data_IF_283882706107
#
_entry.id   IF_283882706107
#
_cell.length_a   1.000
_cell.length_b   1.000
_cell.length_c   1.000
_cell.angle_alpha   90.00
_cell.angle_beta   90.00
_cell.angle_gamma   90.00
#
_symmetry.space_group_name_H-M   'P 1'
#
loop_
_entity.id
_entity.type
_entity.pdbx_description
1 polymer ?
#
# COMPACT_ATOMS: atom_id res chain seq x y z
N UNK A 1 -14.18 -27.05 -19.70
CA UNK A 1 -14.50 -25.45 -20.22
C UNK A 1 -13.26 -24.71 -20.25
N UNK A 2 -12.21 -23.98 -20.92
CA UNK A 2 -11.36 -23.14 -20.86
C UNK A 2 -11.44 -22.05 -19.61
N UNK A 3 -10.79 -21.72 -19.07
CA UNK A 3 -10.74 -20.73 -17.80
C UNK A 3 -10.18 -19.89 -18.73
N UNK A 4 -11.17 -18.79 -19.66
CA UNK A 4 -10.83 -17.76 -20.40
C UNK A 4 -9.79 -16.47 -19.41
N UNK A 5 -8.84 -16.12 -19.82
CA UNK A 5 -8.36 -14.88 -19.10
C UNK A 5 -9.34 -13.72 -19.26
N UNK A 6 -8.75 -12.85 -18.11
CA UNK A 6 -9.40 -11.54 -18.23
C UNK A 6 -8.89 -11.33 -19.37
N UNK A 7 -10.17 -10.26 -20.21
CA UNK A 7 -9.65 -9.44 -21.64
C UNK A 7 -8.54 -8.42 -21.46
N UNK A 8 -7.58 -8.82 -22.22
CA UNK A 8 -6.38 -7.67 -22.37
C UNK A 8 -6.96 -6.00 -22.14
N UNK A 9 -7.70 -5.88 -22.91
CA UNK A 9 -7.66 -4.21 -22.74
C UNK A 9 -8.45 -4.32 -21.05
N UNK A 10 -9.27 -4.91 -20.70
CA UNK A 10 -9.51 -4.92 -19.00
C UNK A 10 -8.84 -5.18 -18.09
N UNK A 11 -7.70 -5.99 -18.65
CA UNK A 11 -6.07 -6.07 -17.92
C UNK A 11 -5.72 -4.67 -17.94
N UNK A 12 -5.18 -3.81 -18.73
CA UNK A 12 -4.98 -2.16 -19.21
C UNK A 12 -5.91 -1.23 -18.29
N UNK A 13 -6.66 -1.33 -18.70
CA UNK A 13 -8.13 -0.36 -17.57
C UNK A 13 -7.57 -0.56 -16.64
N UNK A 14 -7.65 -1.61 -15.92
CA UNK A 14 -7.67 -2.17 -14.62
C UNK A 14 -5.71 -1.86 -14.05
N UNK A 15 -5.11 -2.38 -14.67
CA UNK A 15 -3.86 -2.04 -14.19
C UNK A 15 -3.62 -0.34 -14.29
N UNK A 16 -3.85 0.59 -15.18
CA UNK A 16 -3.50 2.03 -15.25
C UNK A 16 -4.92 2.50 -14.43
N UNK A 17 -5.88 2.63 -14.53
CA UNK A 17 -6.82 3.03 -13.79
C UNK A 17 -6.34 2.65 -11.98
N UNK A 18 -6.29 1.83 -11.40
CA UNK A 18 -5.67 1.59 -10.02
C UNK A 18 -4.73 2.22 -9.69
N UNK A 19 -3.52 2.06 -10.83
CA UNK A 19 -1.95 2.50 -10.14
C UNK A 19 -1.48 4.13 -10.47
N UNK A 20 -2.17 4.49 -11.69
CA UNK A 20 -2.06 6.30 -12.06
C UNK A 20 -2.69 7.22 -10.85
N UNK A 21 -1.70 7.60 -9.73
CA UNK A 21 -1.79 8.88 -8.81
C UNK A 21 -2.42 9.65 -9.31
N UNK A 22 -4.07 9.79 -9.83
CA UNK A 22 -4.44 10.99 -10.36
C UNK A 22 -5.83 11.48 -9.61
N UNK A 23 -6.11 12.23 -8.68
CA UNK A 23 -6.74 12.41 -7.72
C UNK A 23 -8.18 13.42 -8.18
N UNK A 24 -9.35 13.71 -7.90
CA UNK A 24 -10.52 14.18 -8.56
C UNK A 24 -11.01 14.99 -7.09
N UNK A 25 -11.77 15.77 -6.50
CA UNK A 25 -12.68 16.88 -6.08
C UNK A 25 -14.26 15.99 -6.05
N UNK A 26 -15.13 15.98 -5.59
CA UNK A 26 -16.21 15.71 -5.46
C UNK A 26 -17.24 16.71 -6.59
N UNK A 27 -16.98 17.91 -6.73
CA UNK A 27 -17.34 18.75 -8.00
C UNK A 27 -17.16 18.31 -8.86
N UNK A 28 -16.09 17.18 -9.31
CA UNK A 28 -15.82 16.84 -11.07
C UNK A 28 -14.26 17.36 -11.17
N UNK A 29 -13.44 18.49 -10.21
CA UNK A 29 -12.60 19.23 -10.91
C UNK A 29 -10.92 17.98 -10.54
N UNK A 30 -10.11 18.46 -11.21
CA UNK A 30 -9.01 17.61 -11.01
C UNK A 30 -8.26 18.32 -10.01
N UNK A 31 -7.39 17.52 -8.74
CA UNK A 31 -7.17 18.16 -8.16
C UNK A 31 -5.68 18.37 -8.15
N UNK A 32 -5.50 20.16 -8.46
CA UNK A 32 -4.34 20.53 -8.72
C UNK A 32 -4.18 21.68 -7.60
N UNK A 33 -3.34 21.30 -6.41
CA UNK A 33 -3.32 22.38 -5.48
C UNK A 33 -1.72 22.66 -5.66
N UNK A 34 -1.40 23.57 -4.95
CA UNK A 34 0.30 23.89 -5.11
C UNK A 34 0.33 24.00 -3.58
N UNK A 35 -0.04 23.65 -2.70
CA UNK A 35 -0.19 23.34 -1.16
C UNK A 35 0.25 21.96 -0.81
N UNK A 36 1.32 21.36 -0.44
CA UNK A 36 1.61 20.26 -0.10
C UNK A 36 0.61 19.38 0.81
N UNK A 37 -0.01 20.13 1.80
CA UNK A 37 -0.99 19.32 2.43
C UNK A 37 -2.69 20.36 2.81
N UNK A 38 -3.34 19.21 1.82
CA UNK A 38 -5.16 20.41 2.02
C UNK A 38 -5.17 19.43 2.80
N UNK A 39 -5.46 20.50 3.97
CA UNK A 39 -6.20 20.49 5.40
C UNK A 39 -7.79 20.50 4.74
N UNK A 40 -8.49 19.17 4.55
CA UNK A 40 -9.86 18.88 4.59
C UNK A 40 -11.18 19.16 6.14
N UNK A 41 -10.30 19.83 6.95
CA UNK A 41 -10.75 19.80 8.54
C UNK A 41 -12.16 18.51 8.98
N UNK A 42 -11.97 17.83 7.93
CA UNK A 42 -13.17 17.03 7.99
C UNK A 42 -13.96 16.78 6.78
N UNK A 43 -13.90 17.76 6.13
CA UNK A 43 -15.23 17.95 5.07
C UNK A 43 -14.95 17.03 4.17
N UNK A 44 -15.85 16.27 3.49
CA UNK A 44 -15.51 15.32 2.85
C UNK A 44 -15.59 15.85 1.40
N UNK A 45 -16.32 16.71 1.33
CA UNK A 45 -16.22 17.50 -0.39
C UNK A 45 -14.77 18.25 -1.09
N UNK A 46 -13.69 18.20 0.65
CA UNK A 46 -12.85 18.67 0.16
C UNK A 46 -11.44 17.73 -0.05
N UNK A 47 -11.93 16.38 0.03
CA UNK A 47 -10.83 15.33 0.35
C UNK A 47 -10.59 15.31 -1.50
N UNK A 48 -9.38 15.39 -1.68
CA UNK A 48 -8.84 14.42 -2.73
C UNK A 48 -9.28 12.84 -3.36
N UNK A 49 -10.23 12.60 -3.70
CA UNK A 49 -10.35 11.19 -3.87
C UNK A 49 -9.64 10.79 -5.23
N UNK A 50 -8.53 9.69 -5.13
CA UNK A 50 -8.48 8.60 -6.26
C UNK A 50 -9.20 8.58 -7.41
N UNK A 51 -8.83 8.42 -8.70
CA UNK A 51 -9.01 7.48 -9.57
C UNK A 51 -9.25 6.10 -9.58
N UNK A 52 -8.52 5.79 -8.93
CA UNK A 52 -8.66 4.11 -8.51
C UNK A 52 -9.78 3.40 -8.26
N UNK A 53 -10.72 4.83 -7.36
CA UNK A 53 -12.16 3.93 -6.29
C UNK A 53 -12.76 3.64 -7.90
N UNK A 54 -13.09 5.09 -8.58
CA UNK A 54 -13.88 4.15 -9.76
C UNK A 54 -12.97 3.55 -10.39
N UNK A 55 -12.12 3.53 -11.02
CA UNK A 55 -11.16 2.01 -11.95
C UNK A 55 -11.40 0.72 -11.17
N UNK A 56 -11.85 0.90 -9.88
CA UNK A 56 -11.79 -0.56 -9.02
C UNK A 56 -13.03 -1.20 -9.18
N UNK A 57 -14.05 0.30 -8.86
CA UNK A 57 -15.67 -0.29 -9.02
C UNK A 57 -16.23 -0.79 -10.21
N UNK A 58 -15.47 0.31 -11.34
CA UNK A 58 -16.04 0.00 -12.74
C UNK A 58 -16.17 -1.21 -13.48
N UNK A 59 -14.34 -1.54 -12.74
CA UNK A 59 -14.12 -3.29 -13.10
C UNK A 59 -15.06 -4.18 -12.62
N UNK A 60 -14.96 -4.05 -11.47
CA UNK A 60 -16.09 -4.99 -10.73
C UNK A 60 -17.11 -4.98 -11.07
N UNK A 61 -18.10 -4.28 -11.72
CA UNK A 61 -19.36 -4.24 -12.75
C UNK A 61 -19.61 -4.77 -13.56
N UNK A 62 -17.88 -4.83 -14.31
CA UNK A 62 -17.65 -5.37 -15.72
C UNK A 62 -17.75 -6.79 -15.44
N UNK A 63 -17.04 -7.00 -14.34
CA UNK A 63 -16.55 -8.70 -13.40
C UNK A 63 -17.56 -9.22 -12.81
N UNK A 64 -19.20 -8.33 -12.37
CA UNK A 64 -20.23 -8.89 -12.24
C UNK A 64 -20.37 -10.36 -12.31
N UNK A 65 -20.28 -11.12 -12.79
CA UNK A 65 -20.45 -12.27 -12.91
C UNK A 65 -19.93 -13.09 -12.70
N UNK A 66 -18.29 -12.75 -12.07
CA UNK A 66 -17.81 -13.79 -11.59
C UNK A 66 -17.26 -13.58 -9.52
N UNK A 67 -18.02 -12.13 -9.33
CA UNK A 67 -18.04 -11.96 -7.64
C UNK A 67 -17.96 -12.90 -7.13
N UNK A 68 -18.89 -13.44 -7.29
CA UNK A 68 -19.52 -14.93 -6.29
C UNK A 68 -18.22 -15.80 -6.15
N UNK A 69 -17.01 -15.76 -6.64
CA UNK A 69 -16.27 -16.71 -6.81
C UNK A 69 -14.61 -15.96 -6.12
N UNK A 70 -15.10 -14.41 -6.10
CA UNK A 70 -14.34 -14.24 -4.91
C UNK A 70 -14.51 -13.68 -3.47
N UNK A 71 -14.47 -15.30 -3.34
CA UNK A 71 -14.89 -15.68 -1.87
C UNK A 71 -14.12 -14.97 -0.70
N UNK A 72 -12.38 -14.77 -0.65
CA UNK A 72 -12.06 -14.67 0.41
C UNK A 72 -12.20 -12.68 0.58
N UNK A 73 -12.03 -11.94 -0.38
CA UNK A 73 -12.96 -10.55 -0.48
C UNK A 73 -14.26 -10.46 -0.18
N UNK A 74 -15.22 -11.23 -0.66
CA UNK A 74 -16.79 -11.23 -0.03
C UNK A 74 -16.31 -11.37 1.35
N UNK A 75 -16.18 -12.56 1.66
CA UNK A 75 -16.18 -12.84 3.43
C UNK A 75 -15.64 -11.88 4.00
N UNK A 76 -14.24 -11.11 3.47
CA UNK A 76 -13.43 -9.70 4.43
C UNK A 76 -14.30 -8.80 4.56
N UNK A 77 -15.04 -8.23 3.27
CA UNK A 77 -15.94 -6.69 3.49
C UNK A 77 -16.97 -7.27 4.60
N UNK A 78 -17.98 -8.44 4.17
CA UNK A 78 -18.78 -8.89 4.65
C UNK A 78 -18.88 -9.00 6.45
N UNK A 79 -17.47 -9.99 6.73
CA UNK A 79 -17.17 -9.99 7.89
C UNK A 79 -16.92 -8.85 8.50
N UNK A 80 -15.63 -8.03 7.86
CA UNK A 80 -15.73 -6.26 8.56
C UNK A 80 -16.57 -5.73 8.95
N UNK A 81 -17.49 -5.82 8.06
CA UNK A 81 -18.83 -4.70 8.29
C UNK A 81 -19.75 -5.20 9.25
N UNK A 82 -19.70 -6.77 9.26
CA UNK A 82 -20.76 -7.17 10.15
C UNK A 82 -20.35 -7.07 11.62
N UNK A 83 -18.82 -6.93 11.85
CA UNK A 83 -18.12 -7.32 13.04
C UNK A 83 -17.99 -5.28 13.62
N UNK A 84 -17.93 -4.26 12.56
CA UNK A 84 -18.43 -3.13 12.60
C UNK A 84 -19.68 -2.43 12.94
N UNK A 85 -20.45 -2.85 12.11
CA UNK A 85 -21.75 -2.80 12.56
C UNK A 85 -22.32 -3.56 14.53
N UNK A 86 -21.87 -4.46 14.42
CA UNK A 86 -21.89 -4.79 15.86
C UNK A 86 -21.20 -4.13 16.91
N UNK A 87 -20.05 -3.71 16.63
CA UNK A 87 -18.77 -2.36 17.19
C UNK A 87 -19.62 -1.15 17.41
N UNK A 88 -21.01 -0.89 16.94
CA UNK A 88 -21.41 0.56 16.72
C UNK A 88 -22.52 0.06 17.80
N UNK A 89 -23.13 -1.05 17.35
CA UNK A 89 -24.36 -1.19 18.49
C UNK A 89 -24.24 -1.53 20.06
N UNK A 90 -23.16 -1.82 19.95
CA UNK A 90 -22.76 -2.57 21.53
C UNK A 90 -21.97 -1.37 22.29
N UNK A 91 -20.92 -0.74 21.29
CA UNK A 91 -20.08 0.21 21.53
C UNK A 91 -20.26 1.49 22.02
N UNK A 92 -21.47 1.66 21.28
CA UNK A 92 -22.38 3.07 21.73
C UNK A 92 -22.75 3.27 23.13
N UNK A 93 -22.56 4.52 23.65
CA UNK A 93 -23.20 5.14 24.83
C UNK A 93 -24.86 5.74 24.62
N UNK A 94 -25.36 5.08 24.02
CA UNK A 94 -26.93 5.53 23.31
C UNK A 94 -26.63 7.08 23.56
N UNK A 95 -26.49 8.19 23.91
CA UNK A 95 -26.09 9.50 24.02
C UNK A 95 -25.49 10.31 22.86
N UNK A 96 -24.02 9.84 22.25
CA UNK A 96 -23.46 10.26 20.92
C UNK A 96 -23.92 9.49 19.51
N UNK A 97 -24.03 10.07 18.46
CA UNK A 97 -24.61 9.12 17.30
C UNK A 97 -23.36 8.91 16.44
N UNK A 98 -23.62 7.86 16.12
CA UNK A 98 -22.53 7.13 15.61
C UNK A 98 -21.73 7.39 14.31
N UNK A 99 -22.08 8.92 13.66
CA UNK A 99 -21.73 9.00 12.59
C UNK A 99 -20.59 8.93 12.11
N UNK A 100 -19.23 9.53 13.08
CA UNK A 100 -17.99 9.40 13.05
C UNK A 100 -17.09 7.66 12.59
N UNK A 101 -18.08 7.19 13.68
CA UNK A 101 -17.45 5.49 13.65
C UNK A 101 -18.22 4.81 12.31
N UNK A 102 -19.34 5.48 11.55
CA UNK A 102 -20.14 4.87 10.45
C UNK A 102 -18.85 6.16 9.40
N UNK A 103 -18.70 6.91 9.14
CA UNK A 103 -17.96 7.51 8.60
C UNK A 103 -16.19 6.39 8.33
N UNK A 104 -15.74 6.08 9.25
CA UNK A 104 -14.53 5.36 9.81
C UNK A 104 -14.77 3.92 8.76
N UNK A 105 -15.90 3.36 9.34
CA UNK A 105 -16.25 2.03 8.52
C UNK A 105 -15.96 1.34 7.06
N UNK A 106 -16.76 3.18 7.14
CA UNK A 106 -17.09 3.29 5.23
C UNK A 106 -15.28 3.33 4.57
N UNK A 107 -14.63 4.42 5.64
CA UNK A 107 -13.68 4.52 5.13
C UNK A 107 -12.46 3.12 4.69
N UNK A 108 -13.06 2.06 5.89
CA UNK A 108 -12.04 0.86 5.83
C UNK A 108 -12.49 -0.09 4.97
N UNK A 109 -13.97 -0.19 4.77
CA UNK A 109 -14.79 -1.25 3.70
C UNK A 109 -14.33 -0.69 2.49
N UNK A 110 -14.21 0.48 2.15
CA UNK A 110 -14.31 0.93 0.66
C UNK A 110 -12.83 0.36 -0.21
N UNK A 111 -11.64 0.50 0.52
CA UNK A 111 -10.44 -0.11 -0.40
C UNK A 111 -10.45 -1.31 -0.07
N UNK A 112 -11.39 -2.22 0.60
CA UNK A 112 -11.11 -3.81 0.57
C UNK A 112 -12.43 -4.39 -0.93
N UNK A 113 -12.89 -3.21 -1.61
CA UNK A 113 -12.84 -3.90 -3.20
C UNK A 113 -11.87 -4.06 -3.83
N UNK A 114 -10.68 -3.50 -3.94
CA UNK A 114 -8.73 -3.93 -4.24
C UNK A 114 -9.15 -5.26 -4.48
N UNK A 115 -9.35 -6.37 -2.97
CA UNK A 115 -9.45 -7.80 -2.89
C UNK A 115 -10.29 -8.10 -3.95
N UNK A 116 -11.44 -7.68 -3.72
CA UNK A 116 -12.45 -8.47 -4.24
C UNK A 116 -11.87 -8.28 -5.83
N UNK A 117 -11.39 -7.16 -6.25
CA UNK A 117 -10.95 -7.06 -7.93
C UNK A 117 -9.87 -8.02 -8.15
N UNK A 118 -8.67 -7.83 -6.82
CA UNK A 118 -7.37 -8.50 -7.12
C UNK A 118 -7.78 -10.20 -7.51
N UNK A 119 -8.63 -10.67 -6.67
CA UNK A 119 -9.03 -12.38 -6.86
C UNK A 119 -9.91 -12.44 -7.92
N UNK A 120 -10.68 -11.67 -8.70
CA UNK A 120 -11.39 -11.81 -10.03
C UNK A 120 -10.21 -11.61 -11.29
N UNK A 121 -9.17 -11.08 -11.29
CA UNK A 121 -8.42 -10.84 -12.08
C UNK A 121 -7.68 -12.51 -12.27
N UNK A 122 -7.44 -12.85 -13.72
CA UNK A 122 -6.29 -13.83 -14.20
C UNK A 122 -5.94 -12.98 -15.32
N UNK A 123 -4.23 -12.69 -14.69
CA UNK A 123 -3.45 -11.78 -15.65
C UNK A 123 -2.26 -13.01 -16.10
N UNK A 124 -2.76 -13.93 -17.04
CA UNK A 124 -2.07 -15.34 -17.90
C UNK A 124 -0.78 -14.49 -18.72
N UNK A 125 -1.11 -13.20 -19.11
CA UNK A 125 -0.28 -12.96 -20.22
C UNK A 125 1.07 -11.05 -19.51
N UNK A 126 0.91 -11.31 -18.01
CA UNK A 126 1.56 -10.47 -17.28
C UNK A 126 1.76 -8.83 -17.66
N UNK A 127 -0.15 -8.66 -17.73
CA UNK A 127 -0.63 -7.69 -18.56
C UNK A 127 -0.64 -6.55 -17.82
N UNK A 128 -1.05 -6.96 -16.14
CA UNK A 128 -0.72 -6.03 -15.24
C UNK A 128 0.70 -5.65 -14.88
N UNK A 129 1.58 -6.29 -15.27
CA UNK A 129 3.09 -6.25 -14.65
C UNK A 129 3.43 -5.05 -15.44
N UNK A 130 2.94 -5.35 -17.22
CA UNK A 130 3.49 -3.97 -17.69
C UNK A 130 2.27 -2.90 -17.75
N UNK A 131 1.42 -2.96 -17.61
CA UNK A 131 0.67 -1.57 -17.34
C UNK A 131 1.51 -0.65 -16.23
N UNK A 132 1.77 -1.45 -15.19
CA UNK A 132 2.27 -1.10 -13.39
C UNK A 132 4.05 -0.60 -13.95
N UNK A 133 4.64 -1.14 -15.13
CA UNK A 133 5.50 -0.75 -15.73
C UNK A 133 5.71 0.89 -16.47
N UNK A 134 4.57 0.86 -17.50
CA UNK A 134 4.64 2.05 -18.41
C UNK A 134 4.46 3.23 -17.43
N UNK A 135 3.15 3.09 -16.55
CA UNK A 135 3.17 4.18 -15.36
C UNK A 135 4.34 4.40 -14.60
N UNK A 136 4.96 3.57 -14.08
CA UNK A 136 6.16 4.20 -13.62
C UNK A 136 7.52 4.32 -14.67
N UNK A 137 7.27 4.40 -15.82
CA UNK A 137 8.57 4.74 -16.79
C UNK A 137 7.89 5.80 -17.29
N UNK A 138 6.41 6.85 -16.96
CA UNK A 138 6.09 8.30 -17.60
C UNK A 138 6.24 8.58 -16.14
N UNK A 139 5.44 8.32 -15.05
CA UNK A 139 5.13 9.19 -13.76
C UNK A 139 6.60 9.84 -12.90
N UNK A 140 7.44 8.42 -12.71
CA UNK A 140 8.36 8.28 -11.96
C UNK A 140 9.38 9.46 -12.58
N UNK A 141 9.90 9.61 -13.82
CA UNK A 141 10.62 10.51 -14.65
C UNK A 141 10.07 11.83 -14.69
N UNK A 142 8.87 12.34 -15.04
CA UNK A 142 8.11 12.94 -15.13
C UNK A 142 8.08 13.86 -13.71
N UNK A 143 7.99 13.30 -12.42
CA UNK A 143 7.96 13.73 -10.85
C UNK A 143 9.20 14.34 -10.83
N UNK A 144 10.30 13.36 -10.90
CA UNK A 144 11.48 14.07 -10.81
C UNK A 144 12.26 15.14 -11.86
N UNK A 145 11.58 15.14 -12.94
CA UNK A 145 11.73 16.36 -13.71
C UNK A 145 11.40 17.58 -13.31
N UNK A 146 10.02 17.35 -12.71
CA UNK A 146 9.34 18.61 -12.14
C UNK A 146 9.94 19.14 -11.03
N UNK A 147 10.15 17.97 -9.92
CA UNK A 147 10.65 18.51 -8.95
C UNK A 147 12.20 19.02 -9.12
N UNK A 148 13.41 18.77 -9.89
CA UNK A 148 13.99 19.69 -10.17
C UNK A 148 13.78 20.91 -11.28
N UNK A 149 12.91 21.16 -11.79
CA UNK A 149 12.60 22.30 -12.79
C UNK A 149 11.79 23.54 -11.49
N UNK A 150 10.80 23.00 -10.38
CA UNK A 150 10.51 23.64 -9.30
C UNK A 150 11.33 24.23 -8.54
N UNK A 151 12.51 23.55 -8.53
CA UNK A 151 13.97 23.72 -7.38
C UNK A 151 13.76 23.09 -6.14
N UNK A 152 12.85 22.36 -6.06
CA UNK A 152 12.42 21.37 -4.94
C UNK A 152 13.45 20.40 -4.40
N UNK A 153 13.81 20.62 -3.18
CA UNK A 153 14.61 19.45 -2.55
C UNK A 153 13.58 18.09 -2.32
N UNK A 154 12.69 18.42 -1.96
CA UNK A 154 11.25 16.81 -2.03
C UNK A 154 11.10 16.73 -3.23
N UNK A 155 10.72 15.65 -3.58
CA UNK A 155 9.32 15.38 -4.60
C UNK A 155 8.24 16.31 -4.62
N UNK A 156 8.06 17.05 -5.53
CA UNK A 156 7.11 17.88 -5.75
C UNK A 156 5.35 17.02 -5.94
N UNK A 157 4.66 17.56 -5.55
CA UNK A 157 2.72 16.92 -5.89
C UNK A 157 2.79 17.89 -7.13
N UNK A 158 3.14 18.89 -7.58
CA UNK A 158 2.52 19.53 -8.51
C UNK A 158 3.45 19.22 -9.65
N UNK A 159 2.04 19.01 -10.70
CA UNK A 159 2.60 18.78 -12.38
C UNK A 159 2.20 19.64 -13.47
N UNK A 160 1.68 20.97 -12.67
CA UNK A 160 0.97 21.98 -13.50
C UNK A 160 -0.53 21.48 -14.00
N UNK A 161 -0.61 20.38 -14.02
CA UNK A 161 -2.31 19.91 -14.85
C UNK A 161 -2.71 19.16 -13.72
N UNK A 162 -2.07 18.39 -12.69
CA UNK A 162 -2.75 17.98 -11.61
C UNK A 162 -1.25 17.75 -10.36
N UNK A 163 -2.09 17.42 -9.33
CA UNK A 163 -1.35 17.14 -8.19
C UNK A 163 -1.46 15.51 -7.83
N UNK A 164 -0.76 15.16 -7.29
CA UNK A 164 -0.25 13.74 -6.53
C UNK A 164 -0.88 14.37 -4.85
N UNK A 165 -1.84 14.03 -4.02
CA UNK A 165 -2.38 13.56 -3.04
C UNK A 165 -1.68 12.54 -2.25
N UNK A 166 -1.20 13.29 -1.17
CA UNK A 166 -0.31 12.14 -0.44
C UNK A 166 1.04 11.90 -0.70
N UNK A 167 1.57 12.24 -1.70
CA UNK A 167 2.99 11.45 -2.51
C UNK A 167 3.82 11.38 -1.74
N UNK A 168 4.33 11.88 -0.92
CA UNK A 168 5.44 11.86 -0.12
C UNK A 168 5.76 10.15 0.66
N UNK A 169 4.62 9.57 1.28
CA UNK A 169 4.59 8.62 1.82
C UNK A 169 3.86 7.14 1.08
N UNK A 170 2.58 7.64 0.34
CA UNK A 170 1.65 6.34 0.30
C UNK A 170 2.19 5.91 -1.25
N UNK A 171 2.11 7.71 -2.04
CA UNK A 171 2.64 6.70 -3.64
C UNK A 171 3.90 6.50 -3.72
N UNK A 172 4.80 7.25 -3.50
CA UNK A 172 6.32 6.44 -2.97
C UNK A 172 6.33 4.87 -2.80
N UNK A 173 5.52 4.56 -1.74
CA UNK A 173 5.62 3.30 -1.41
C UNK A 173 4.66 2.21 -2.25
N UNK A 174 4.00 3.16 -3.27
CA UNK A 174 2.94 2.26 -4.16
C UNK A 174 3.69 2.13 -4.94
N UNK A 175 4.36 2.82 -5.46
CA UNK A 175 5.79 2.59 -7.19
C UNK A 175 6.56 2.01 -6.58
N UNK A 176 7.22 1.47 -5.20
CA UNK A 176 7.93 0.59 -4.76
C UNK A 176 7.81 -0.75 -5.31
N UNK A 177 6.94 -0.82 -4.37
CA UNK A 177 5.73 -2.29 -4.83
C UNK A 177 5.27 -2.00 -6.05
N UNK A 178 4.77 -2.05 -6.88
CA UNK A 178 4.55 -2.11 -8.34
C UNK A 178 6.14 -2.34 -8.52
N UNK A 179 6.71 -1.69 -8.72
CA UNK A 179 7.98 -1.54 -9.46
C UNK A 179 9.05 -3.18 -9.31
N UNK A 180 8.53 -3.82 -8.20
CA UNK A 180 9.37 -4.75 -7.57
C UNK A 180 8.25 -5.92 -7.55
N UNK A 181 7.22 -5.95 -8.36
CA UNK A 181 6.00 -6.61 -9.00
C UNK A 181 6.31 -6.58 -10.73
N UNK A 182 6.40 -5.47 -10.71
CA UNK A 182 6.67 -5.54 -12.51
C UNK A 182 8.76 -6.31 -12.73
N UNK A 183 9.24 -5.41 -12.00
CA UNK A 183 10.89 -6.24 -12.03
C UNK A 183 10.75 -7.86 -12.36
N UNK A 184 10.20 -8.18 -11.39
CA UNK A 184 9.80 -9.94 -10.96
C UNK A 184 9.34 -10.17 -12.13
N UNK A 185 8.10 -10.11 -12.41
CA UNK A 185 7.18 -10.16 -13.52
C UNK A 185 7.98 -10.47 -14.88
N UNK A 186 8.73 -9.24 -15.42
CA UNK A 186 8.92 -9.07 -16.44
C UNK A 186 10.40 -8.77 -16.79
N UNK A 187 11.48 -9.45 -15.70
CA UNK A 187 12.86 -8.79 -16.08
C UNK A 187 13.25 -9.84 -17.25
N UNK A 188 12.95 -10.88 -17.75
CA UNK A 188 13.37 -11.62 -18.85
C UNK A 188 13.18 -10.87 -20.18
N UNK A 189 12.04 -10.15 -20.47
CA UNK A 189 11.82 -9.44 -21.40
C UNK A 189 12.05 -7.80 -21.37
N UNK A 190 12.14 -7.32 -20.46
CA UNK A 190 12.56 -6.01 -20.25
C UNK A 190 13.81 -5.53 -19.18
N UNK A 191 14.43 -6.25 -19.36
CA UNK A 191 16.25 -6.21 -18.35
C UNK A 191 16.34 -4.61 -18.01
N UNK A 192 17.15 -4.40 -19.38
CA UNK A 192 17.79 -3.03 -19.49
C UNK A 192 16.44 -1.72 -19.00
N UNK A 193 14.93 -2.26 -19.23
CA UNK A 193 14.60 -0.66 -19.07
C UNK A 193 14.13 -1.05 -17.48
N UNK A 194 14.33 -2.14 -16.78
CA UNK A 194 14.10 -2.50 -15.43
C UNK A 194 15.30 -2.08 -14.77
N UNK A 195 16.43 -2.14 -15.33
CA UNK A 195 18.30 -1.41 -14.70
C UNK A 195 17.72 0.15 -14.52
N UNK A 196 17.25 0.69 -16.02
CA UNK A 196 17.42 2.35 -15.92
C UNK A 196 16.12 2.54 -14.77
N UNK A 197 15.24 2.14 -14.73
CA UNK A 197 14.24 2.23 -14.33
C UNK A 197 14.78 1.88 -12.45
N UNK A 198 15.39 1.26 -12.37
CA UNK A 198 15.89 1.12 -11.06
C UNK A 198 16.58 2.27 -10.37
N UNK A 199 17.11 2.75 -10.92
CA UNK A 199 18.48 3.85 -11.03
C UNK A 199 17.23 5.14 -10.34
N UNK A 200 16.47 5.10 -11.53
CA UNK A 200 15.57 6.51 -11.44
C UNK A 200 14.64 6.47 -10.19
N UNK A 201 14.32 5.18 -9.74
CA UNK A 201 13.35 4.81 -9.02
C UNK A 201 14.43 4.70 -7.17
N UNK A 202 15.54 4.97 -7.93
CA UNK A 202 16.54 4.87 -6.47
C UNK A 202 16.66 6.49 -5.57
N UNK A 203 16.70 7.24 -7.16
CA UNK A 203 17.03 9.12 -6.92
C UNK A 203 15.21 9.48 -6.21
N UNK A 204 14.17 8.96 -6.60
CA UNK A 204 12.63 9.26 -6.75
C UNK A 204 12.24 8.61 -4.76
N UNK A 205 12.61 7.47 -4.69
CA UNK A 205 12.86 6.97 -3.47
C UNK A 205 13.31 7.98 -2.11
N UNK A 206 14.90 8.56 -2.95
CA UNK A 206 15.50 9.22 -1.88
C UNK A 206 15.43 10.64 -1.57
N UNK A 207 14.16 10.96 -2.87
CA UNK A 207 13.94 12.38 -2.54
C UNK A 207 12.39 12.43 -1.81
N UNK A 208 11.76 11.26 -1.64
CA UNK A 208 10.26 11.04 -0.98
C UNK A 208 10.89 11.42 1.00
N UNK A 209 12.50 11.38 1.22
CA UNK A 209 12.82 10.99 2.64
C UNK A 209 11.61 10.36 3.53
N UNK A 210 11.48 9.45 3.15
CA UNK A 210 10.31 8.06 3.50
C UNK A 210 11.58 7.08 4.03
N UNK A 211 12.10 6.77 4.99
CA UNK A 211 12.87 5.73 5.50
C UNK A 211 12.14 4.49 5.26
N UNK A 212 11.09 4.14 5.71
CA UNK A 212 10.21 3.68 5.77
C UNK A 212 10.73 2.76 4.22
N UNK A 213 10.00 3.91 3.33
CA UNK A 213 10.01 3.47 1.42
C UNK A 213 11.57 3.22 1.29
N UNK A 214 12.58 4.13 2.10
CA UNK A 214 13.96 4.16 1.30
C UNK A 214 14.35 2.60 1.85
N UNK A 215 14.22 2.28 2.53
CA UNK A 215 14.18 0.72 3.28
C UNK A 215 13.96 -0.36 2.44
N UNK A 216 12.26 -0.40 2.10
CA UNK A 216 11.41 -0.93 1.27
C UNK A 216 12.23 -1.25 0.07
N UNK A 217 12.55 -0.08 -0.75
CA UNK A 217 13.64 -0.40 -2.04
C UNK A 217 14.90 -0.81 -1.65
N UNK A 218 15.42 -0.31 -0.92
CA UNK A 218 16.94 -1.36 -0.49
C UNK A 218 16.89 -2.57 -0.38
N UNK A 219 16.62 -2.96 0.31
CA UNK A 219 16.20 -4.62 0.62
C UNK A 219 15.32 -5.23 -0.26
N UNK A 220 14.52 -4.77 -1.33
CA UNK A 220 14.15 -5.32 -2.41
C UNK A 220 14.75 -5.39 -3.80
N UNK A 221 15.69 -4.47 -4.10
CA UNK A 221 16.66 -4.57 -4.79
C UNK A 221 17.76 -5.49 -4.27
N UNK A 222 17.79 -5.04 -3.32
CA UNK A 222 19.29 -6.04 -2.92
C UNK A 222 18.93 -7.90 -2.55
N UNK A 223 17.94 -8.31 -2.11
CA UNK A 223 17.41 -9.54 -2.77
C UNK A 223 16.85 -10.10 -3.74
N UNK A 224 16.63 -8.85 -4.65
CA UNK A 224 16.43 -9.41 -6.18
C UNK A 224 17.55 -9.27 -6.82
N UNK A 225 18.44 -8.62 -7.03
CA UNK A 225 20.40 -8.71 -7.30
C UNK A 225 20.67 -10.02 -6.94
N UNK A 226 20.31 -10.42 -5.16
CA UNK A 226 20.94 -11.78 -5.15
C UNK A 226 19.70 -12.82 -5.41
N UNK A 227 18.85 -12.98 -5.75
CA UNK A 227 18.22 -13.97 -6.37
C UNK A 227 18.47 -14.56 -7.52
N UNK A 228 18.59 -12.77 -8.71
CA UNK A 228 19.21 -12.94 -10.19
C UNK A 228 20.71 -13.68 -10.35
N UNK A 229 21.58 -13.28 -9.32
CA UNK A 229 23.21 -13.55 -9.23
C UNK A 229 23.21 -15.26 -9.04
N UNK A 230 22.75 -15.19 -7.67
CA UNK A 230 22.65 -16.74 -7.58
C UNK A 230 21.56 -18.15 -8.58
N UNK A 231 21.49 -17.53 -10.10
CA UNK A 231 21.00 -18.25 -11.12
C UNK A 231 22.01 -18.30 -11.93
N UNK A 232 22.98 -17.50 -11.80
CA UNK A 232 23.67 -17.21 -12.91
C UNK A 232 25.50 -18.38 -12.18
N UNK A 233 25.11 -18.95 -11.25
CA UNK A 233 26.42 -19.35 -10.34
C UNK A 233 27.88 -18.21 -10.48
N UNK A 234 27.36 -17.45 -10.26
CA UNK A 234 28.39 -15.99 -10.07
C UNK A 234 28.67 -16.19 -8.47
N UNK A 235 29.92 -16.11 -8.57
CA UNK A 235 30.91 -16.52 -7.27
C UNK A 235 29.90 -15.21 -6.38
N UNK A 236 30.24 -15.89 -5.08
CA UNK A 236 29.31 -14.83 -3.86
C UNK A 236 29.64 -13.80 -3.71
N UNK A 237 31.30 -13.36 -3.93
CA UNK A 237 32.15 -11.80 -3.58
C UNK A 237 31.32 -11.11 -5.00
N UNK A 238 30.97 -11.28 -6.21
CA UNK A 238 29.97 -10.84 -7.00
C UNK A 238 29.06 -9.93 -6.32
N UNK A 239 28.00 -11.32 -5.82
CA UNK A 239 26.94 -10.29 -4.52
C UNK A 239 27.12 -9.85 -3.73
N UNK A 240 27.92 -9.93 -3.14
CA UNK A 240 28.78 -8.61 -1.87
C UNK A 240 29.21 -7.69 -2.95
N UNK A 241 30.04 -7.67 -4.02
CA UNK A 241 30.60 -6.82 -4.65
C UNK A 241 28.84 -4.99 -4.90
N UNK A 242 28.33 -6.27 -5.48
CA UNK A 242 26.79 -5.41 -6.30
C UNK A 242 26.25 -4.76 -4.96
N UNK A 243 25.83 -5.66 -3.38
CA UNK A 243 25.39 -5.18 -2.37
C UNK A 243 26.08 -4.11 -1.64
N UNK A 244 27.72 -3.94 -1.69
CA UNK A 244 28.36 -2.55 -0.90
C UNK A 244 28.33 -1.64 -2.20
N UNK A 245 27.93 -1.99 -3.88
CA UNK A 245 28.26 -1.03 -4.24
C UNK A 245 26.67 0.02 -4.38
N UNK A 246 25.64 -0.99 -4.04
CA UNK A 246 24.33 -0.15 -4.07
C UNK A 246 24.02 0.47 -2.41
N UNK A 247 25.13 -0.26 -1.55
CA UNK A 247 24.92 0.22 -0.28
C UNK A 247 25.71 1.87 0.05
N UNK A 248 27.12 1.23 -1.06
CA UNK A 248 27.65 2.82 -1.45
C UNK A 248 27.35 4.19 -1.76
N UNK A 249 25.97 3.57 -2.71
CA UNK A 249 25.78 4.30 -3.71
C UNK A 249 24.62 5.29 -2.92
N UNK A 250 23.67 4.34 -2.28
CA UNK A 250 22.63 5.06 -1.43
C UNK A 250 23.70 6.05 0.17
N UNK A 251 24.59 5.41 0.56
CA UNK A 251 24.96 6.48 1.62
C UNK A 251 25.73 7.14 1.11
N UNK A 252 26.38 7.59 -0.06
CA UNK A 252 26.95 8.76 -0.94
C UNK A 252 26.08 9.43 -1.39
N UNK A 253 24.98 9.22 -1.86
CA UNK A 253 23.70 9.79 -1.67
C UNK A 253 22.82 10.64 -0.42
N UNK A 254 23.53 9.97 0.10
CA UNK A 254 23.11 10.51 1.57
C UNK A 254 24.19 11.99 2.00
N UNK A 255 25.25 11.12 1.66
CA UNK A 255 26.94 11.81 2.42
C UNK A 255 26.69 13.76 1.48
N UNK A 256 26.48 13.16 0.40
CA UNK A 256 26.14 14.36 -0.88
C UNK A 256 25.38 15.29 -0.33
N UNK A 257 23.88 15.13 0.45
CA UNK A 257 23.04 15.84 0.91
C UNK A 257 22.85 16.61 1.72
N UNK A 258 23.92 15.74 2.93
CA UNK A 258 24.51 16.00 4.20
C UNK A 258 25.37 17.65 3.97
N UNK A 259 25.68 18.10 2.79
CA UNK A 259 26.26 19.04 2.57
C UNK A 259 25.76 19.90 1.78
N UNK A 260 24.07 20.06 1.54
CA UNK A 260 23.34 20.71 1.06
C UNK A 260 22.92 21.52 1.97
N UNK A 261 23.06 23.32 1.82
CA UNK A 261 22.71 24.13 2.96
C UNK A 261 21.31 24.44 2.10
N UNK A 262 19.82 24.91 2.99
CA UNK A 262 19.00 24.99 2.92
C UNK A 262 17.51 24.45 3.70
N UNK A 263 17.48 23.37 3.59
CA UNK A 263 16.49 22.65 4.06
C UNK A 263 16.50 21.39 4.56
N UNK A 264 17.77 20.82 4.48
CA UNK A 264 18.36 19.86 5.10
C UNK A 264 18.24 19.27 6.67
N UNK A 265 17.99 20.68 7.61
CA UNK A 265 17.84 20.85 9.06
C UNK A 265 16.39 19.59 9.44
N UNK A 266 15.42 19.32 8.33
CA UNK A 266 14.22 17.97 8.53
C UNK A 266 15.01 16.54 8.42
N UNK A 267 15.92 16.78 7.96
CA UNK A 267 16.38 14.98 7.62
C UNK A 267 17.69 14.71 8.39
N UNK A 268 18.56 15.78 8.65
CA UNK A 268 19.76 15.61 9.19
C UNK A 268 19.48 15.76 11.08
N UNK A 269 18.24 16.69 11.15
CA UNK A 269 17.46 16.70 12.61
C UNK A 269 17.56 14.93 12.90
N UNK A 270 16.71 14.22 12.11
CA UNK A 270 16.73 13.01 12.94
C UNK A 270 18.17 11.95 12.72
N UNK A 271 19.24 12.43 11.66
CA UNK A 271 19.96 11.35 12.22
C UNK A 271 21.12 12.24 13.18
N UNK A 272 21.35 13.04 13.60
CA UNK A 272 21.77 14.27 14.57
C UNK A 272 21.48 13.83 15.95
N UNK A 273 20.26 13.56 15.83
CA UNK A 273 19.44 12.72 16.90
C UNK A 273 19.90 11.45 17.33
N UNK A 274 19.96 10.35 16.15
CA UNK A 274 20.18 9.27 16.52
C UNK A 274 21.86 9.20 17.28
N UNK A 275 22.85 9.75 16.21
CA UNK A 275 24.30 10.27 16.19
C UNK A 275 24.63 10.26 17.64
N UNK A 276 23.58 11.03 17.98
CA UNK A 276 23.66 11.58 19.74
C UNK A 276 23.16 10.96 20.68
N UNK A 277 22.29 9.47 20.23
CA UNK A 277 22.07 9.01 20.93
C UNK A 277 20.35 9.05 21.51
N UNK A 278 19.62 10.40 21.23
CA UNK A 278 18.49 10.26 21.34
C UNK A 278 17.51 9.31 20.42
N UNK A 279 16.34 9.12 20.90
CA UNK A 279 15.32 8.95 20.18
C UNK A 279 15.15 10.14 18.93
N UNK A 280 14.84 9.94 17.39
CA UNK A 280 13.91 11.11 16.52
C UNK A 280 12.62 11.46 17.38
N UNK A 281 12.70 12.69 17.18
CA UNK A 281 11.40 13.06 18.08
C UNK A 281 10.20 12.67 17.05
N UNK A 282 10.14 12.08 15.56
CA UNK A 282 9.09 11.77 15.03
C UNK A 282 8.67 9.96 15.47
N UNK A 283 9.48 9.45 16.30
CA UNK A 283 9.67 8.16 16.41
C UNK A 283 9.71 8.22 17.95
N UNK A 284 9.44 9.25 18.72
CA UNK A 284 9.29 9.23 20.38
C UNK A 284 7.43 9.62 19.95
N UNK A 285 7.04 10.86 18.70
CA UNK A 285 6.17 10.95 19.05
C UNK A 285 4.95 9.30 18.46
N UNK A 286 5.28 8.62 17.67
CA UNK A 286 4.53 7.46 17.06
C UNK A 286 4.51 6.85 18.40
N UNK A 287 5.33 6.46 19.36
CA UNK A 287 5.64 5.81 20.66
C UNK A 287 4.14 6.18 21.39
N UNK A 288 4.55 7.72 21.81
CA UNK A 288 3.59 8.32 22.30
C UNK A 288 1.81 8.07 22.27
N UNK A 289 1.63 8.31 21.04
CA UNK A 289 0.65 8.22 20.13
C UNK A 289 0.14 7.05 20.57
N UNK A 290 1.04 5.38 20.19
CA UNK A 290 0.77 3.83 20.88
C UNK A 290 0.44 4.03 22.03
N UNK A 291 0.93 4.42 23.03
CA UNK A 291 0.32 4.50 24.44
C UNK A 291 -0.39 5.62 24.75
N UNK A 292 -0.82 6.66 23.97
CA UNK A 292 -2.13 7.27 24.06
C UNK A 292 -3.59 6.01 23.56
N UNK A 293 -3.14 5.64 22.20
CA UNK A 293 -4.62 4.99 21.67
C UNK A 293 -4.65 3.33 22.54
N UNK A 294 -3.26 2.68 23.09
CA UNK A 294 -3.06 1.73 23.59
C UNK A 294 -3.86 1.34 25.54
N UNK A 295 -3.60 2.77 25.92
CA UNK A 295 -4.33 3.13 27.35
C UNK A 295 -5.70 3.12 27.11
N UNK A 296 -6.34 3.86 25.77
CA UNK A 296 -7.66 4.09 25.87
C UNK A 296 -8.03 2.15 25.77
N UNK A 297 -7.24 1.77 24.64
CA UNK A 297 -8.14 0.55 24.29
C UNK A 297 -7.92 -0.60 25.23
N UNK A 298 -7.35 -0.48 25.98
CA UNK A 298 -7.54 -1.20 27.87
C UNK A 298 -8.15 -0.35 28.76
N UNK A 299 -8.78 0.49 28.69
CA UNK A 299 -9.59 1.39 29.61
C UNK A 299 -10.65 0.31 30.18
N UNK A 300 -11.35 -0.68 29.43
CA UNK A 300 -12.51 -1.40 30.02
C UNK A 300 -12.39 -2.85 29.02
N UNK A 301 -13.21 -3.71 30.10
CA UNK A 301 -13.37 -5.13 28.98
C UNK A 301 -14.84 -4.47 27.44
N UNK A 302 -15.38 -3.29 27.93
CA UNK A 302 -15.89 -3.18 26.49
C UNK A 302 -14.98 -2.97 25.93
N UNK A 303 -14.24 -1.59 25.80
CA UNK A 303 -13.61 -0.75 25.29
C UNK A 303 -12.75 -2.00 23.95
N UNK A 304 -11.67 -2.81 24.59
CA UNK A 304 -10.87 -4.22 24.59
C UNK A 304 -12.06 -4.48 23.20
N UNK A 305 -13.40 -5.09 23.78
CA UNK A 305 -14.08 -6.01 22.85
C UNK A 305 -14.77 -5.44 21.46
N UNK A 306 -15.34 -4.10 22.11
CA UNK A 306 -16.43 -3.02 21.01
C UNK A 306 -15.77 -1.96 20.60
N UNK A 307 -14.37 -1.29 20.95
CA UNK A 307 -14.47 0.00 21.07
C UNK A 307 -14.84 0.85 22.11
N UNK A 308 -14.53 2.17 21.55
CA UNK A 308 -14.93 3.63 22.09
C UNK A 308 -16.36 3.82 21.73
N UNK A 309 -16.95 4.34 21.83
CA UNK A 309 -18.47 4.98 21.41
C UNK A 309 -18.03 5.78 20.22
N UNK A 310 -17.29 6.70 20.32
CA UNK A 310 -16.68 7.58 19.23
C UNK A 310 -15.25 7.40 18.94
N UNK A 311 -14.56 7.40 17.82
CA UNK A 311 -13.24 7.65 17.75
C UNK A 311 -12.95 8.80 18.31
N UNK A 312 -11.57 8.95 18.92
CA UNK A 312 -10.64 9.62 19.34
C UNK A 312 -10.91 11.11 18.45
N UNK A 313 -11.17 12.48 19.19
CA UNK A 313 -11.06 13.78 18.92
C UNK A 313 -10.22 14.02 17.71
N UNK A 314 -10.57 14.94 17.40
CA UNK A 314 -9.10 14.96 16.03
C UNK A 314 -8.10 16.51 17.09
N UNK A 315 -9.02 16.79 17.42
CA UNK A 315 -8.32 17.95 18.44
C UNK A 315 -7.50 17.51 19.42
N UNK A 316 -7.38 16.48 20.01
CA UNK A 316 -6.20 15.59 20.74
C UNK A 316 -5.60 14.97 19.49
N UNK A 317 -5.84 14.04 19.00
CA UNK A 317 -4.94 13.39 17.79
C UNK A 317 -5.68 13.06 16.78
N UNK A 318 -5.15 13.11 15.82
CA UNK A 318 -5.36 12.36 14.54
C UNK A 318 -5.54 11.15 14.20
N UNK A 319 -4.63 10.34 14.60
CA UNK A 319 -4.21 9.63 14.09
C UNK A 319 -3.03 8.63 15.06
N UNK A 320 -3.31 7.10 15.37
CA UNK A 320 -1.79 6.31 15.84
C UNK A 320 -0.84 5.96 15.14
N UNK A 321 -1.15 6.43 13.88
CA UNK A 321 -0.33 5.67 12.72
C UNK A 321 -0.11 4.55 12.72
N UNK A 322 -1.12 3.88 13.29
CA UNK A 322 -0.77 2.52 12.98
C UNK A 322 -2.55 1.91 12.88
N UNK A 323 -2.74 1.41 11.75
CA UNK A 323 -3.64 1.06 11.45
C UNK A 323 -4.56 -0.03 12.08
N UNK A 324 -4.23 -1.26 12.51
CA UNK A 324 -4.21 -2.15 13.94
C UNK A 324 -4.79 -1.43 15.36
N UNK A 325 -3.81 -0.64 16.04
CA UNK A 325 -4.36 0.03 16.75
C UNK A 325 -5.39 0.79 16.56
N UNK A 326 -5.47 1.72 15.35
CA UNK A 326 -6.77 2.39 15.41
C UNK A 326 -8.28 1.70 15.28
N UNK A 327 -8.13 1.04 14.50
CA UNK A 327 -8.83 -0.34 14.23
C UNK A 327 -9.53 -0.59 15.81
N UNK A 328 -8.56 -1.15 17.00
CA UNK A 328 -8.89 -1.66 18.22
C UNK A 328 -9.64 -0.47 19.19
N UNK A 329 -8.92 1.11 18.72
CA UNK A 329 -9.15 1.90 19.31
C UNK A 329 -11.02 2.52 19.55
N UNK A 330 -11.06 1.90 18.18
CA UNK A 330 -12.11 2.44 17.21
C UNK A 330 -13.43 1.84 17.84
N UNK A 331 -13.19 0.09 17.23
CA UNK A 331 -14.01 -1.09 17.00
C UNK A 331 -13.65 -1.95 18.10
N UNK A 332 -12.56 -2.07 18.31
CA UNK A 332 -12.67 -3.16 18.97
C UNK A 332 -11.61 -3.98 18.42
N UNK A 333 -11.57 -5.36 19.09
CA UNK A 333 -10.79 -6.53 18.55
C UNK A 333 -11.95 -7.03 17.53
N UNK A 334 -12.72 -7.09 17.68
CA UNK A 334 -13.67 -7.54 16.69
C UNK A 334 -13.50 -7.46 15.67
N UNK A 335 -13.63 -6.06 14.91
CA UNK A 335 -13.10 -5.60 13.54
C UNK A 335 -12.01 -6.33 13.22
N UNK A 336 -11.52 -6.59 13.75
CA UNK A 336 -10.11 -7.04 13.18
C UNK A 336 -9.97 -8.34 12.94
N UNK A 337 -10.89 -9.37 13.58
CA UNK A 337 -10.95 -10.59 13.31
C UNK A 337 -10.70 -11.19 11.36
N UNK A 338 -11.81 -10.93 10.60
CA UNK A 338 -11.86 -10.49 9.48
C UNK A 338 -10.80 -10.61 9.13
N UNK A 339 -9.88 -9.49 9.08
CA UNK A 339 -8.54 -9.16 8.51
C UNK A 339 -7.61 -10.50 8.90
N UNK A 340 -7.37 -10.46 10.50
CA UNK A 340 -6.45 -11.53 11.20
C UNK A 340 -6.65 -12.86 10.62
N UNK A 341 -7.76 -13.46 10.40
CA UNK A 341 -8.08 -14.80 9.48
C UNK A 341 -7.45 -14.75 8.26
N UNK A 342 -8.24 -13.73 7.49
CA UNK A 342 -6.87 -13.76 5.82
C UNK A 342 -5.73 -13.36 6.60
N UNK A 343 -4.83 -12.98 7.04
CA UNK A 343 -3.98 -13.16 7.50
C UNK A 343 -3.68 -14.54 7.48
N UNK A 344 -3.91 -14.67 8.60
CA UNK A 344 -3.60 -16.62 9.39
C UNK A 344 -3.45 -17.25 7.86
N UNK A 345 -5.03 -17.08 7.11
CA UNK A 345 -5.01 -18.28 5.43
C UNK A 345 -4.04 -17.85 4.70
N UNK A 346 -3.76 -16.15 4.43
CA UNK A 346 -2.58 -16.45 3.42
C UNK A 346 -1.48 -17.03 3.56
N UNK A 347 -1.15 -16.98 4.89
CA UNK A 347 0.20 -17.79 5.68
C UNK A 347 -0.16 -19.06 4.83
N UNK A 348 -1.30 -19.48 5.83
CA UNK A 348 -1.44 -21.02 5.68
C UNK A 348 -1.07 -21.69 4.18
N UNK A 349 -1.87 -21.04 3.33
CA UNK A 349 -1.85 -21.35 2.01
C UNK A 349 -0.51 -21.21 1.47
N UNK A 350 0.62 -20.08 1.83
CA UNK A 350 1.69 -19.93 1.45
C UNK A 350 3.08 -21.02 1.78
N UNK A 351 2.35 -21.96 3.18
CA UNK A 351 3.27 -22.78 3.60
C UNK A 351 2.69 -24.01 3.17
N UNK A 352 1.58 -24.37 2.95
CA UNK A 352 1.01 -25.60 2.28
C UNK A 352 1.14 -26.03 1.34
N UNK A 353 1.29 -25.16 0.38
CA UNK A 353 1.82 -24.67 -1.14
C UNK A 353 3.00 -24.56 -1.71
N UNK A 354 3.64 -24.19 -0.60
CA UNK A 354 5.60 -23.58 -0.14
C UNK A 354 5.94 -24.29 -1.75
N UNK A 355 6.22 -26.17 -1.97
CA UNK A 355 6.99 -26.28 -3.11
C UNK A 355 6.00 -26.19 -4.74
N UNK A 356 5.04 -25.50 -4.60
CA UNK A 356 4.48 -25.09 -5.87
C UNK A 356 4.38 -24.32 -6.08
N UNK A 357 4.67 -22.95 -5.28
CA UNK A 357 4.59 -21.55 -5.55
C UNK A 357 5.47 -21.11 -6.79
N UNK A 358 5.24 -20.08 -7.53
CA UNK A 358 6.12 -19.73 -8.55
C UNK A 358 7.23 -18.75 -7.85
N UNK A 359 8.64 -18.56 -8.14
CA UNK A 359 9.27 -17.55 -7.96
C UNK A 359 8.73 -15.97 -7.92
N UNK A 360 7.50 -15.74 -8.97
CA UNK A 360 6.46 -14.25 -8.94
C UNK A 360 5.82 -14.53 -8.04
N UNK A 361 5.06 -15.24 -7.50
CA UNK A 361 4.16 -15.85 -6.35
C UNK A 361 4.51 -15.30 -5.37
N UNK A 362 5.97 -15.80 -5.25
CA UNK A 362 6.50 -15.55 -3.52
C UNK A 362 7.25 -13.55 -3.59
N UNK A 363 7.41 -13.36 -4.31
CA UNK A 363 7.56 -11.92 -4.52
C UNK A 363 6.40 -11.24 -4.24
N UNK A 364 5.34 -12.10 -4.57
CA UNK A 364 3.92 -11.12 -4.69
C UNK A 364 3.36 -11.91 -3.36
N UNK A 365 4.22 -12.39 -2.52
CA UNK A 365 3.52 -12.55 -1.07
C UNK A 365 4.31 -11.39 -0.07
N UNK A 366 5.89 -11.43 -0.72
CA UNK A 366 6.42 -10.26 0.19
C UNK A 366 6.53 -8.71 -0.22
N UNK A 367 5.46 -8.78 -1.36
CA UNK A 367 4.98 -6.94 -1.61
C UNK A 367 3.77 -7.03 -0.34
N UNK A 368 2.74 -8.05 -0.09
CA UNK A 368 1.30 -7.97 0.74
C UNK A 368 2.33 -8.09 2.00
N UNK A 369 2.66 -9.35 2.47
CA UNK A 369 3.42 -8.82 4.05
C UNK A 369 4.27 -7.93 3.99
N UNK A 370 4.48 -6.86 3.10
CA UNK A 370 5.12 -5.46 3.37
C UNK A 370 4.11 -4.69 3.57
N UNK A 371 2.89 -4.54 2.72
CA UNK A 371 1.86 -3.39 2.76
C UNK A 371 0.82 -4.01 4.34
N UNK A 372 1.01 -4.86 4.46
CA UNK A 372 -0.05 -5.48 5.54
C UNK A 372 0.21 -5.65 6.92
N UNK A 373 1.63 -5.90 6.83
CA UNK A 373 2.33 -6.58 8.04
C UNK A 373 3.09 -5.06 8.60
N UNK A 374 4.13 -4.40 7.72
CA UNK A 374 5.24 -3.54 7.84
C UNK A 374 4.39 -2.38 7.97
N UNK A 375 4.22 -1.53 6.92
CA UNK A 375 3.69 -0.61 6.22
C UNK A 375 2.24 -0.12 7.71
N UNK A 376 1.30 -1.11 7.27
CA UNK A 376 0.15 -0.99 8.30
C UNK A 376 0.48 -1.03 9.91
N UNK A 377 1.65 -1.23 10.23
CA UNK A 377 1.77 -0.99 11.93
C UNK A 377 2.49 0.69 12.15
N UNK A 378 3.13 0.89 10.95
CA UNK A 378 4.03 2.49 10.76
C UNK A 378 3.18 3.55 10.50
N UNK A 379 1.58 2.88 9.36
CA UNK A 379 0.95 4.14 9.09
C UNK A 379 -0.67 3.55 9.22
N UNK A 380 -1.77 4.76 8.51
CA UNK A 380 -2.54 4.12 8.26
C UNK A 380 -3.13 3.80 6.87
N UNK A 381 -2.40 2.86 6.52
CA UNK A 381 -1.91 2.66 4.61
C UNK A 381 -3.52 1.83 4.63
N UNK A 382 -4.16 0.83 4.88
CA UNK A 382 -5.14 -0.13 4.53
C UNK A 382 -6.51 0.79 4.66
N UNK A 383 -6.70 1.85 5.10
CA UNK A 383 -8.22 2.82 5.03
C UNK A 383 -7.64 3.66 4.21
N UNK A 384 -6.46 3.92 3.33
CA UNK A 384 -6.73 5.24 2.81
C UNK A 384 -6.77 4.92 1.78
N UNK A 385 -7.34 5.53 0.71
CA UNK A 385 -8.66 4.77 -0.66
C UNK A 385 -7.68 4.12 -1.22
N UNK A 386 -5.92 5.14 -2.11
CA UNK A 386 -5.36 5.18 -3.30
C UNK A 386 -4.14 4.21 -2.67
N UNK A 387 -3.69 3.95 -1.27
CA UNK A 387 -2.86 2.80 -1.05
C UNK A 387 -3.66 1.73 -0.75
N UNK A 388 -4.48 1.81 -0.11
CA UNK A 388 -5.37 0.69 0.32
C UNK A 388 -6.41 -0.43 -0.62
N UNK A 389 -6.42 -0.21 -1.82
CA UNK A 389 -7.04 -0.09 -2.75
C UNK A 389 -5.94 -1.12 -3.80
N UNK A 390 -5.11 -0.44 -3.98
CA UNK A 390 -3.39 -1.24 -4.12
C UNK A 390 -3.24 -2.41 -3.41
N UNK A 391 -2.75 -1.98 -2.14
CA UNK A 391 -2.75 -2.91 -0.98
C UNK A 391 -3.70 -4.39 -1.21
N UNK A 392 -4.59 -4.71 -1.39
CA UNK A 392 -5.95 -5.56 -0.77
C UNK A 392 -6.24 -5.74 -2.54
N UNK A 393 -5.74 -5.38 -3.60
CA UNK A 393 -6.13 -5.37 -5.22
C UNK A 393 -4.62 -6.41 -5.04
N UNK A 394 -3.53 -6.20 -4.78
CA UNK A 394 -2.01 -6.92 -4.65
C UNK A 394 -2.54 -8.32 -3.67
N UNK A 395 -2.93 -8.51 -2.65
CA UNK A 395 -3.58 -9.16 -2.17
C UNK A 395 -4.36 -10.25 -2.74
N UNK A 396 -5.24 -9.94 -3.15
CA UNK A 396 -6.13 -10.41 -4.46
C UNK A 396 -5.68 -11.44 -5.43
N UNK A 397 -4.44 -10.82 -5.90
CA UNK A 397 -3.54 -11.34 -6.93
C UNK A 397 -3.19 -12.23 -6.39
N UNK A 398 -2.63 -12.44 -5.26
CA UNK A 398 -1.54 -13.12 -4.29
C UNK A 398 -3.03 -14.45 -4.03
N UNK A 399 -3.99 -14.09 -3.69
CA UNK A 399 -4.61 -15.39 -3.40
C UNK A 399 -5.59 -16.09 -4.93
N UNK A 400 -5.82 -15.53 -5.68
CA UNK A 400 -5.84 -15.64 -7.16
C UNK A 400 -4.75 -16.75 -7.27
N UNK A 401 -3.01 -16.33 -6.99
CA UNK A 401 -2.07 -17.46 -7.54
C UNK A 401 -1.97 -18.22 -7.14
N UNK A 402 -2.43 -18.80 -5.02
CA UNK A 402 -2.34 -19.12 -4.12
C UNK A 402 -3.02 -20.14 -4.54
N UNK A 403 -4.52 -19.97 -4.79
CA UNK A 403 -5.59 -21.15 -4.74
C UNK A 403 -5.13 -22.31 -6.04
N UNK A 404 -5.26 -23.65 -5.31
CA UNK A 404 -4.90 -24.49 -6.71
C UNK A 404 -6.10 -24.84 -7.70
N UNK A 405 -5.58 -25.37 -8.91
CA UNK A 405 -6.50 -25.27 -9.95
C UNK A 405 -7.75 -26.33 -10.16
N UNK A 406 -7.51 -27.44 -9.09
CA UNK A 406 -8.56 -28.05 -8.45
C UNK A 406 -9.18 -27.97 -7.77
N UNK A 407 -8.90 -27.03 -6.49
CA UNK A 407 -10.21 -26.39 -5.84
C UNK A 407 -11.01 -25.04 -6.28
N UNK A 408 -10.38 -24.44 -7.66
CA UNK A 408 -11.09 -23.82 -8.50
C UNK A 408 -12.11 -24.69 -9.41
N UNK A 409 -11.66 -25.52 -9.88
CA UNK A 409 -12.60 -26.55 -10.97
C UNK A 409 -14.02 -27.16 -9.80
N UNK A 410 -13.50 -26.96 -8.50
CA UNK A 410 -15.03 -27.50 -7.67
C UNK A 410 -16.10 -26.26 -7.25
N UNK A 411 -15.18 -25.22 -7.23
CA UNK A 411 -16.01 -24.40 -6.74
C UNK A 411 -16.78 -23.69 -8.26
N UNK A 412 -16.22 -24.05 -9.38
CA UNK A 412 -17.42 -23.34 -10.60
C UNK A 412 -18.30 -24.76 -10.56
N UNK A 413 -18.48 -25.84 -9.90
CA UNK A 413 -19.49 -26.80 -10.52
C UNK A 413 -20.61 -26.76 -9.36
N UNK A 414 -20.04 -26.12 -8.22
CA UNK A 414 -21.00 -25.98 -6.82
C UNK A 414 -21.67 -24.87 -7.33
N UNK A 415 -21.50 -23.94 -8.25
CA UNK A 415 -22.39 -23.07 -8.81
C UNK A 415 -23.31 -22.58 -9.82
N UNK A 416 -23.37 -24.05 -10.37
CA UNK A 416 -24.31 -24.57 -11.88
C UNK A 416 -25.02 -25.67 -10.67
#
# INVERSE_FOLDING_TARGET
MSEKNTHPVLLWMIGLGLFVPLFFRLDGSIYADVKILAESLGVISQLPLPISIVACFAALLLLVRGVLTARAGLLLIAGTLACGILSIFIGGDGVIGPQRKLMMLAQVSMPMAGLLLGELVRDGDKVLARAFLLVLCVIVPMQLLFTLTQEKEMLTHYFHIFSIYSHIQFVTLIFVCAFVYAATSLWDEYKALICVLAMLMFFYVSRSYSFLTIAAYAIAVLVFAADKLRRFHVNRMSVIGVAILVLAVVLVGTAVKLKSHGQSQLFLGKFTDIVNGKIPPNVQERFDDWKLFGNGIVESGKTIVVGHAEPMPREIRSSPHNWYVEQMYTFGLVVLIPIMTLIIYTVYFCFAYRGSISSNTWWLAGIVFYLVVIDSNFKVTLRQPYPGIFAYFMWGLLFSALLPTALRKHQVTALN
#
